data_IF_604193245139
#
_entry.id   IF_604193245139
#
_cell.length_a   1.000
_cell.length_b   1.000
_cell.length_c   1.000
_cell.angle_alpha   90.00
_cell.angle_beta   90.00
_cell.angle_gamma   90.00
#
_symmetry.space_group_name_H-M   'P 1'
#
loop_
_entity.id
_entity.type
_entity.pdbx_description
1 polymer ?
#
# COMPACT_ATOMS: atom_id res chain seq x y z
N UNK A 1 3.31 14.70 -8.34
CA UNK A 1 2.96 14.75 -9.90
C UNK A 1 3.94 16.18 -10.26
N UNK A 2 4.64 16.38 -11.61
CA UNK A 2 5.22 17.34 -12.48
C UNK A 2 4.22 17.33 -13.64
N UNK A 3 3.75 18.00 -14.01
CA UNK A 3 2.93 18.47 -15.50
C UNK A 3 4.07 19.35 -16.13
N UNK A 4 4.31 17.98 -17.68
CA UNK A 4 5.52 19.12 -18.39
C UNK A 4 4.86 20.40 -19.64
N UNK A 5 3.42 19.58 -19.25
CA UNK A 5 2.81 20.54 -20.17
C UNK A 5 2.89 21.77 -20.24
N UNK A 6 3.21 23.11 -20.85
CA UNK A 6 2.82 24.25 -20.51
C UNK A 6 1.35 24.94 -20.40
N UNK A 7 0.53 23.72 -21.21
CA UNK A 7 -1.19 24.66 -21.96
C UNK A 7 -2.02 23.40 -21.44
N UNK A 8 -2.13 23.14 -20.21
CA UNK A 8 -3.65 22.27 -19.96
C UNK A 8 -4.61 23.22 -19.85
N UNK A 9 -5.86 22.83 -20.51
CA UNK A 9 -7.07 23.18 -20.26
C UNK A 9 -7.57 22.90 -18.50
N UNK A 10 -8.60 23.81 -18.07
CA UNK A 10 -8.99 23.83 -17.22
C UNK A 10 -9.69 22.56 -16.65
N UNK A 11 -10.56 21.53 -17.22
CA UNK A 11 -11.29 20.56 -16.93
C UNK A 11 -9.88 19.70 -17.24
N UNK A 12 -9.19 19.29 -18.09
CA UNK A 12 -8.22 18.16 -18.00
C UNK A 12 -7.38 18.68 -16.73
N UNK A 13 -6.99 19.74 -16.35
CA UNK A 13 -6.57 19.70 -15.34
C UNK A 13 -7.04 19.76 -14.12
N UNK A 14 -8.11 19.57 -14.00
CA UNK A 14 -9.06 19.26 -12.89
C UNK A 14 -8.92 17.80 -12.51
N UNK A 15 -8.86 17.32 -13.69
CA UNK A 15 -9.46 15.06 -14.01
C UNK A 15 -8.01 14.90 -13.70
N UNK A 16 -6.84 15.58 -14.14
CA UNK A 16 -5.39 15.17 -13.29
C UNK A 16 -5.67 15.09 -12.24
N UNK A 17 -5.56 16.11 -11.45
CA UNK A 17 -5.06 16.93 -10.12
C UNK A 17 -6.26 15.20 -9.38
N UNK A 18 -7.57 14.97 -9.76
CA UNK A 18 -8.60 14.52 -8.98
C UNK A 18 -8.32 13.35 -9.23
N UNK A 19 -7.57 12.71 -10.68
CA UNK A 19 -7.53 11.05 -11.28
C UNK A 19 -6.30 11.02 -10.15
N UNK A 20 -4.99 11.67 -9.91
CA UNK A 20 -4.07 11.54 -9.27
C UNK A 20 -4.42 11.46 -7.75
N UNK A 21 -5.42 12.03 -7.37
CA UNK A 21 -5.39 12.10 -5.88
C UNK A 21 -6.07 10.63 -5.50
N UNK A 22 -6.87 10.45 -5.99
CA UNK A 22 -8.17 8.89 -6.14
C UNK A 22 -7.12 7.44 -6.59
N UNK A 23 -6.29 7.77 -7.43
CA UNK A 23 -5.09 6.83 -7.41
C UNK A 23 -4.04 6.78 -6.23
N UNK A 24 -3.51 7.73 -5.72
CA UNK A 24 -2.69 7.16 -4.40
C UNK A 24 -3.56 6.76 -3.08
N UNK A 25 -4.51 7.67 -2.89
CA UNK A 25 -5.21 6.95 -1.81
C UNK A 25 -5.91 5.76 -1.98
N UNK A 26 -6.51 5.53 -3.22
CA UNK A 26 -6.54 3.54 -3.68
C UNK A 26 -5.38 3.18 -3.09
N UNK A 27 -4.20 3.19 -3.54
CA UNK A 27 -2.69 2.77 -2.86
C UNK A 27 -2.67 3.24 -1.55
N UNK A 28 -2.71 3.57 -0.49
CA UNK A 28 -3.19 3.88 0.54
C UNK A 28 -3.88 3.05 0.94
N UNK A 29 -5.62 3.27 0.87
CA UNK A 29 -6.02 2.44 1.04
C UNK A 29 -5.79 0.94 1.24
N UNK A 30 -5.07 0.14 0.17
CA UNK A 30 -5.00 -0.84 0.58
C UNK A 30 -3.27 -1.10 1.20
N UNK A 31 -2.64 -0.27 1.40
CA UNK A 31 -1.37 -0.36 1.67
C UNK A 31 -1.10 0.05 3.33
N UNK A 32 -1.65 1.30 3.41
CA UNK A 32 -1.38 2.05 4.98
C UNK A 32 -3.00 2.72 5.17
N UNK A 33 -4.28 1.74 5.36
CA UNK A 33 -5.10 2.18 5.57
C UNK A 33 -5.66 3.32 6.76
N UNK A 34 -4.60 3.03 7.40
CA UNK A 34 -4.33 4.39 9.19
C UNK A 34 -3.71 5.42 8.58
N UNK A 35 -2.94 5.74 7.45
CA UNK A 35 -2.52 7.04 7.06
C UNK A 35 -3.19 8.03 6.08
N UNK A 36 -2.85 9.20 5.69
CA UNK A 36 -3.35 10.27 4.90
C UNK A 36 -2.53 10.57 4.47
N UNK A 37 -3.37 11.35 2.94
CA UNK A 37 -2.19 12.15 2.64
C UNK A 37 -2.66 13.73 2.68
N UNK A 38 -1.50 14.35 2.57
CA UNK A 38 -1.38 15.85 3.15
C UNK A 38 -0.91 16.20 1.54
N UNK A 39 -1.73 17.01 0.84
CA UNK A 39 -1.23 17.50 -0.51
C UNK A 39 -0.76 19.09 -0.27
N UNK A 40 0.23 19.49 -1.02
CA UNK A 40 0.53 20.53 -1.34
C UNK A 40 1.25 20.72 -2.83
N UNK A 41 0.92 22.41 -3.25
CA UNK A 41 1.59 22.71 -4.30
C UNK A 41 2.25 24.00 -4.50
N UNK A 42 3.60 23.62 -5.12
CA UNK A 42 4.42 24.30 -4.87
C UNK A 42 4.19 26.21 -5.49
N UNK A 43 4.56 27.04 -5.66
CA UNK A 43 4.25 28.24 -5.14
C UNK A 43 4.62 28.46 -6.82
N UNK A 44 3.75 28.78 -7.84
CA UNK A 44 3.77 29.20 -9.28
C UNK A 44 4.32 28.30 -10.15
N UNK A 45 4.28 26.76 -10.00
CA UNK A 45 4.51 25.77 -10.68
C UNK A 45 3.47 24.52 -10.77
N UNK A 46 3.26 23.79 -11.93
CA UNK A 46 2.22 22.87 -11.89
C UNK A 46 2.77 21.44 -11.02
N UNK A 47 3.59 21.52 -9.80
CA UNK A 47 4.27 20.85 -9.07
C UNK A 47 2.94 20.55 -7.85
N UNK A 48 2.18 18.97 -7.83
CA UNK A 48 1.42 18.52 -7.00
C UNK A 48 2.03 17.42 -6.00
N UNK A 49 2.39 17.66 -4.65
CA UNK A 49 3.05 16.96 -3.84
C UNK A 49 1.81 16.24 -3.14
N UNK A 50 1.99 15.11 -3.02
CA UNK A 50 1.54 14.26 -1.93
C UNK A 50 2.04 13.80 -0.70
N UNK A 51 1.96 14.17 0.07
CA UNK A 51 3.07 13.41 1.67
C UNK A 51 1.95 12.58 2.61
N UNK A 52 2.80 10.69 2.70
CA UNK A 52 1.87 10.36 3.76
C UNK A 52 2.16 10.49 5.12
N UNK A 53 1.30 10.90 5.80
CA UNK A 53 1.46 10.85 7.16
C UNK A 53 0.73 10.39 8.04
N UNK A 54 0.57 10.29 9.30
CA UNK A 54 0.11 9.45 10.44
C UNK A 54 -0.10 10.28 11.60
N UNK A 55 -1.27 9.99 12.02
CA UNK A 55 -0.71 10.91 13.45
C UNK A 55 -0.37 9.89 14.63
N UNK A 56 -0.34 8.60 14.57
CA UNK A 56 0.68 7.69 15.58
C UNK A 56 2.18 7.78 14.67
N UNK A 57 3.10 7.24 16.20
CA UNK A 57 4.53 7.36 15.44
C UNK A 57 4.63 5.85 14.90
N UNK A 58 4.05 5.43 13.68
CA UNK A 58 4.21 4.16 13.22
C UNK A 58 5.05 4.51 11.94
N UNK A 59 6.28 3.45 11.36
CA UNK A 59 6.80 3.26 10.05
C UNK A 59 6.67 3.30 9.25
N UNK A 60 6.18 4.19 8.38
CA UNK A 60 5.56 4.39 7.48
C UNK A 60 6.41 3.76 6.00
N UNK A 61 8.05 3.42 6.24
CA UNK A 61 8.38 3.03 5.35
C UNK A 61 8.22 2.19 4.52
N UNK A 62 8.04 0.72 5.21
CA UNK A 62 7.36 -0.43 4.56
C UNK A 62 6.17 -0.07 3.92
N UNK A 63 5.44 0.67 4.25
CA UNK A 63 4.09 0.51 3.21
C UNK A 63 4.69 1.58 2.31
N UNK A 64 5.43 2.72 2.62
CA UNK A 64 5.80 3.56 1.45
C UNK A 64 6.57 2.96 0.37
N UNK A 65 7.35 2.12 0.42
CA UNK A 65 8.23 0.82 -0.48
C UNK A 65 6.72 0.16 -1.22
N UNK A 66 5.92 -0.46 -0.57
CA UNK A 66 4.69 -0.93 -1.44
C UNK A 66 3.62 0.19 -2.12
N UNK A 67 3.63 1.07 -1.74
CA UNK A 67 2.82 2.16 -2.77
C UNK A 67 3.95 2.37 -3.91
N UNK A 68 4.84 3.03 -3.70
CA UNK A 68 5.98 3.29 -4.96
C UNK A 68 6.29 1.94 -5.66
N UNK A 69 6.30 0.73 -5.03
CA UNK A 69 6.28 -0.44 -6.24
C UNK A 69 5.02 -0.57 -6.85
N UNK A 70 4.25 0.24 -6.23
CA UNK A 70 2.85 -0.07 -7.06
C UNK A 70 2.67 1.06 -8.23
N UNK A 71 3.25 2.76 -8.24
CA UNK A 71 3.60 3.31 -9.03
C UNK A 71 4.42 2.87 -10.05
N UNK A 72 4.91 1.61 -9.92
CA UNK A 72 6.07 1.69 -10.72
C UNK A 72 5.25 0.95 -11.28
N UNK A 73 4.24 -0.10 -10.64
CA UNK A 73 3.86 -1.18 -11.89
C UNK A 73 2.80 -0.82 -13.01
N UNK A 74 1.91 0.86 -12.12
CA UNK A 74 1.38 1.06 -13.40
C UNK A 74 1.88 1.90 -14.00
N UNK A 75 3.16 2.77 -14.08
CA UNK A 75 3.72 3.07 -15.48
C UNK A 75 4.76 2.22 -16.25
N UNK A 76 4.79 1.20 -15.90
CA UNK A 76 5.53 0.30 -16.52
C UNK A 76 4.84 -0.64 -17.37
N UNK A 77 3.69 -0.43 -16.79
CA UNK A 77 2.59 -1.52 -17.39
C UNK A 77 2.81 -3.23 -16.68
N UNK A 78 3.76 -3.74 -16.15
CA UNK A 78 4.07 -4.75 -15.48
C UNK A 78 3.38 -4.79 -14.08
N UNK A 79 2.41 -6.61 -14.26
CA UNK A 79 1.84 -6.97 -12.60
C UNK A 79 0.95 -6.03 -12.56
N UNK A 80 0.16 -5.46 -13.48
CA UNK A 80 -0.61 -4.01 -12.94
C UNK A 80 -1.79 -4.82 -12.18
N UNK A 81 -2.32 -6.03 -12.47
CA UNK A 81 -3.03 -6.99 -11.76
C UNK A 81 -3.36 -7.04 -10.34
N UNK A 82 -2.39 -7.38 -9.88
CA UNK A 82 -1.87 -7.28 -8.55
C UNK A 82 -2.01 -5.58 -8.02
N UNK A 83 -1.85 -4.49 -8.38
CA UNK A 83 -2.63 -3.18 -8.25
C UNK A 83 -4.39 -3.11 -8.12
N UNK A 84 -4.48 -2.52 -6.64
CA UNK A 84 -5.66 -2.08 -6.56
C UNK A 84 -6.48 -2.17 -7.92
N UNK A 85 -7.51 -1.97 -8.01
CA UNK A 85 -8.88 -1.85 -8.74
C UNK A 85 -8.53 -0.53 -9.20
N UNK A 86 -8.76 0.04 -7.88
CA UNK A 86 -9.59 1.66 -8.04
C UNK A 86 -8.07 2.64 -8.30
N UNK A 87 -6.51 2.26 -8.34
CA UNK A 87 -5.65 2.75 -8.39
C UNK A 87 -5.35 2.77 -9.74
N UNK A 88 -5.70 1.71 -10.60
CA UNK A 88 -5.42 1.52 -11.41
C UNK A 88 -6.51 1.69 -12.33
N UNK A 89 -7.74 2.20 -12.47
CA UNK A 89 -8.89 3.21 -12.93
C UNK A 89 -8.58 4.51 -12.83
N UNK A 90 -8.15 4.75 -11.31
CA UNK A 90 -7.56 6.34 -11.51
C UNK A 90 -6.19 6.43 -12.17
N UNK A 91 -5.55 5.75 -12.18
CA UNK A 91 -3.72 5.70 -13.14
C UNK A 91 -4.48 5.38 -14.88
N UNK A 92 -5.64 5.24 -15.08
CA UNK A 92 -5.62 5.03 -16.39
C UNK A 92 -6.42 6.63 -16.50
N UNK A 93 -7.22 7.02 -16.11
CA UNK A 93 -7.87 8.00 -16.39
C UNK A 93 -7.08 9.55 -16.16
N UNK A 94 -6.26 9.35 -15.28
CA UNK A 94 -4.69 10.48 -15.25
C UNK A 94 -3.90 10.46 -16.60
N UNK A 95 -3.74 9.00 -17.01
CA UNK A 95 -3.24 8.93 -18.03
C UNK A 95 -4.24 9.52 -19.68
N UNK A 96 -5.07 8.99 -19.76
CA UNK A 96 -6.44 10.03 -20.23
C UNK A 96 -6.41 11.17 -20.50
N UNK A 97 -6.43 11.92 -19.06
CA UNK A 97 -6.71 13.62 -19.03
C UNK A 97 -5.67 13.72 -19.57
N UNK A 98 -3.95 13.16 -19.91
CA UNK A 98 -3.06 13.96 -20.09
C UNK A 98 -2.85 13.41 -21.73
N UNK A 99 -3.58 12.71 -22.44
CA UNK A 99 -3.05 11.92 -23.65
C UNK A 99 -3.51 12.13 -24.60
N UNK A 100 -3.58 14.10 -24.61
CA UNK A 100 -4.30 15.16 -25.47
C UNK A 100 -3.52 15.67 -26.69
N UNK A 101 -2.27 14.57 -27.31
CA UNK A 101 -1.72 14.93 -28.00
C UNK A 101 -0.41 13.71 -29.02
N UNK A 102 0.13 14.09 -30.10
CA UNK A 102 0.57 13.62 -30.60
C UNK A 102 1.93 13.35 -30.21
N UNK A 103 2.50 12.29 -30.64
CA UNK A 103 4.07 11.70 -29.96
C UNK A 103 4.88 11.74 -28.54
N UNK A 104 4.56 10.30 -28.50
CA UNK A 104 5.03 9.45 -27.74
C UNK A 104 5.94 9.93 -26.36
N UNK A 105 6.37 11.26 -25.98
CA UNK A 105 6.60 11.67 -24.69
C UNK A 105 5.85 11.74 -23.40
N UNK A 106 6.09 11.33 -22.45
CA UNK A 106 4.97 11.66 -21.17
C UNK A 106 4.96 12.87 -21.42
N UNK A 107 3.68 14.00 -20.54
CA UNK A 107 3.80 14.97 -20.38
C UNK A 107 3.28 15.26 -18.75
N UNK A 108 3.36 13.83 -18.07
CA UNK A 108 3.93 14.14 -16.69
C UNK A 108 4.64 12.89 -15.99
N UNK A 109 5.25 12.90 -14.70
CA UNK A 109 6.18 12.18 -14.20
C UNK A 109 5.73 12.67 -12.84
N UNK A 110 5.84 10.95 -12.49
CA UNK A 110 5.21 11.31 -11.01
C UNK A 110 6.65 10.71 -10.18
N UNK A 111 7.44 12.15 -9.23
CA UNK A 111 8.48 11.62 -8.41
C UNK A 111 8.07 10.93 -7.01
N UNK A 112 8.86 10.28 -6.90
CA UNK A 112 8.39 9.60 -5.47
C UNK A 112 9.88 9.62 -4.44
N UNK A 113 9.70 10.32 -3.58
CA UNK A 113 10.50 10.84 -2.97
C UNK A 113 10.36 10.34 -0.89
N UNK A 114 11.36 9.81 -0.48
CA UNK A 114 11.28 8.84 0.91
C UNK A 114 12.71 9.11 1.24
N UNK A 115 12.54 10.24 2.56
CA UNK A 115 13.94 10.48 3.27
C UNK A 115 14.66 11.61 2.63
N UNK A 116 14.14 12.39 1.91
CA UNK A 116 14.75 13.51 1.03
C UNK A 116 15.10 13.27 0.40
N UNK A 117 15.38 12.04 -0.28
CA UNK A 117 16.14 11.10 -1.69
C UNK A 117 14.89 11.32 -2.60
N UNK A 118 14.91 11.63 -3.89
CA UNK A 118 14.44 10.75 -5.03
C UNK A 118 14.55 9.15 -5.04
N UNK A 119 13.83 8.74 -4.87
CA UNK A 119 14.12 7.21 -5.19
C UNK A 119 13.43 7.03 -6.25
N UNK A 120 12.76 7.56 -7.10
CA UNK A 120 12.12 7.27 -8.30
C UNK A 120 11.86 8.42 -9.35
N UNK A 121 12.22 8.79 -10.55
CA UNK A 121 10.81 9.18 -11.81
C UNK A 121 10.22 8.21 -12.43
N UNK A 122 8.86 8.46 -12.46
CA UNK A 122 7.80 7.71 -13.05
C UNK A 122 7.52 8.29 -14.55
N UNK A 123 7.23 7.81 -15.22
CA UNK A 123 6.44 8.32 -16.33
C UNK A 123 5.06 8.09 -16.70
N UNK A 124 3.95 9.04 -17.05
CA UNK A 124 2.68 8.70 -17.02
C UNK A 124 2.39 8.28 -18.51
N UNK A 125 2.48 7.10 -18.65
CA UNK A 125 1.92 6.61 -20.18
C UNK A 125 0.59 6.22 -20.32
N UNK A 126 -0.23 6.13 -21.57
CA UNK A 126 -0.64 5.16 -22.02
C UNK A 126 -0.79 3.78 -21.87
N UNK A 127 -1.93 3.08 -21.64
CA UNK A 127 -2.22 1.75 -21.92
C UNK A 127 -1.44 0.80 -21.30
N UNK A 128 -2.17 -0.37 -20.46
CA UNK A 128 -1.82 -1.19 -20.03
C UNK A 128 -2.55 -2.23 -20.36
N UNK A 129 -2.75 -3.36 -20.84
CA UNK A 129 -3.66 -4.50 -20.80
C UNK A 129 -4.37 -4.59 -19.85
N UNK A 130 -5.45 -5.07 -19.44
CA UNK A 130 -6.20 -5.77 -17.96
C UNK A 130 -5.89 -6.98 -18.45
N UNK A 131 -5.45 -7.88 -18.28
CA UNK A 131 -5.72 -9.38 -18.92
C UNK A 131 -6.10 -9.80 -16.96
N UNK A 132 -7.52 -10.28 -17.46
CA UNK A 132 -8.51 -11.28 -16.26
C UNK A 132 -8.09 -11.70 -14.78
N UNK A 133 -8.59 -10.83 -13.42
CA UNK A 133 -8.22 -11.04 -12.54
C UNK A 133 -8.13 -12.54 -12.15
N UNK A 134 -6.93 -13.16 -11.43
CA UNK A 134 -6.94 -14.71 -11.72
C UNK A 134 -7.58 -14.58 -9.92
N UNK A 135 -8.32 -15.90 -9.40
CA UNK A 135 -8.90 -15.71 -8.52
C UNK A 135 -8.36 -15.71 -7.39
N UNK A 136 -8.93 -15.35 -6.33
CA UNK A 136 -8.19 -15.05 -4.88
C UNK A 136 -8.60 -16.59 -4.53
N UNK A 137 -7.33 -17.10 -3.54
CA UNK A 137 -7.39 -18.70 -3.23
C UNK A 137 -7.74 -18.32 -1.64
N UNK A 138 -7.64 -19.60 -0.91
CA UNK A 138 -7.66 -19.93 0.88
C UNK A 138 -6.69 -20.39 1.17
N UNK A 139 -5.75 -20.65 2.29
CA UNK A 139 -4.89 -21.43 2.86
C UNK A 139 -5.24 -21.61 4.31
N UNK A 140 -4.90 -22.55 5.62
CA UNK A 140 -4.17 -22.40 6.29
C UNK A 140 -2.82 -21.67 6.66
N UNK A 141 -2.63 -21.25 7.39
CA UNK A 141 -1.32 -20.08 7.34
C UNK A 141 -0.80 -19.01 8.61
N UNK A 142 -0.17 -18.95 8.94
CA UNK A 142 0.06 -17.74 9.95
C UNK A 142 0.73 -16.32 9.29
N UNK A 143 0.84 -15.02 10.15
CA UNK A 143 1.62 -14.11 9.85
C UNK A 143 2.29 -13.30 11.02
N UNK A 144 3.52 -12.89 10.91
CA UNK A 144 4.31 -12.01 11.83
C UNK A 144 4.11 -11.08 11.63
N UNK A 145 4.00 -10.05 12.86
CA UNK A 145 3.99 -8.60 12.02
C UNK A 145 3.31 -8.15 13.27
N UNK A 146 3.33 -6.59 13.29
CA UNK A 146 2.53 -5.53 14.32
C UNK A 146 1.18 -5.49 13.94
N UNK A 147 0.58 -5.60 15.36
CA UNK A 147 -1.08 -4.92 15.04
C UNK A 147 -1.35 -3.45 15.09
N UNK A 148 -1.64 -2.77 14.20
CA UNK A 148 -1.43 -1.16 14.27
C UNK A 148 -3.43 -0.85 14.48
N UNK A 149 -4.25 -1.80 13.78
CA UNK A 149 -5.74 -1.06 14.21
C UNK A 149 -6.83 -2.62 14.90
N UNK A 150 -7.71 -1.66 15.43
CA UNK A 150 -8.64 -2.41 16.17
C UNK A 150 -10.03 -1.73 15.60
N UNK A 151 -11.07 -2.48 15.49
CA UNK A 151 -12.48 -2.05 15.41
C UNK A 151 -13.12 -3.18 16.03
N UNK A 152 -14.50 -2.60 16.52
CA UNK A 152 -15.52 -3.73 16.96
C UNK A 152 -16.89 -2.93 16.56
N UNK A 153 -17.06 -2.04 16.23
CA UNK A 153 -18.05 -1.07 15.71
C UNK A 153 -18.99 -1.50 14.75
N UNK A 154 -18.19 -2.39 13.56
CA UNK A 154 -19.05 -3.01 12.84
C UNK A 154 -18.53 -4.80 12.52
N UNK A 155 -18.57 -5.43 13.59
CA UNK A 155 -18.10 -6.47 13.56
C UNK A 155 -16.58 -6.52 14.12
N UNK A 156 -15.65 -7.62 14.92
CA UNK A 156 -14.79 -7.77 15.16
C UNK A 156 -13.68 -7.77 13.96
N UNK A 157 -12.59 -6.82 13.59
CA UNK A 157 -11.83 -6.80 12.76
C UNK A 157 -10.22 -5.86 13.39
N UNK A 158 -9.58 -6.65 12.79
CA UNK A 158 -7.84 -5.74 13.04
C UNK A 158 -7.32 -5.46 11.61
N UNK A 159 -6.28 -4.84 12.05
CA UNK A 159 -5.13 -4.91 10.91
C UNK A 159 -3.92 -4.80 11.33
N UNK A 160 -3.23 -5.90 10.67
CA UNK A 160 -2.09 -5.77 10.72
C UNK A 160 -0.62 -5.40 9.60
N UNK A 161 0.85 -5.15 10.14
CA UNK A 161 1.47 -4.88 9.07
C UNK A 161 2.60 -6.06 9.17
N UNK A 162 2.35 -7.01 7.82
CA UNK A 162 3.18 -8.00 8.18
C UNK A 162 4.96 -7.49 7.82
N UNK A 163 5.50 -8.40 9.24
CA UNK A 163 6.95 -8.09 8.95
C UNK A 163 7.75 -8.26 8.04
N UNK A 164 7.61 -9.71 6.69
CA UNK A 164 8.07 -9.88 5.87
C UNK A 164 7.77 -9.54 4.36
N UNK A 165 6.80 -8.65 4.57
CA UNK A 165 6.21 -8.07 3.23
C UNK A 165 6.29 -6.63 3.05
N UNK A 166 6.20 -5.92 4.69
CA UNK A 166 5.62 -4.73 4.71
C UNK A 166 4.00 -4.34 4.72
N UNK A 167 3.56 -5.12 4.20
CA UNK A 167 1.91 -5.15 4.09
C UNK A 167 1.19 -4.92 4.99
N UNK A 168 0.03 -4.26 4.85
CA UNK A 168 -0.90 -4.02 6.12
C UNK A 168 -2.21 -5.04 5.75
N UNK A 169 -2.45 -6.06 6.13
CA UNK A 169 -3.18 -7.47 5.67
C UNK A 169 -4.33 -6.97 6.95
N UNK A 170 -5.90 -6.91 6.28
CA UNK A 170 -6.44 -7.50 6.83
C UNK A 170 -6.88 -8.50 7.84
N UNK A 171 -7.27 -7.58 9.19
CA UNK A 171 -7.93 -9.55 9.99
C UNK A 171 -9.53 -9.21 10.61
N UNK A 172 -9.69 -10.48 10.95
CA UNK A 172 -11.23 -10.39 11.52
C UNK A 172 -10.81 -11.36 12.34
N UNK A 173 -11.74 -11.45 13.99
CA UNK A 173 -11.35 -12.58 14.63
C UNK A 173 -12.79 -12.47 15.27
N UNK A 174 -12.87 -13.82 15.87
CA UNK A 174 -14.39 -14.23 17.05
C UNK A 174 -13.99 -13.42 18.34
N UNK A 175 -15.44 -12.93 19.08
CA UNK A 175 -15.62 -12.08 20.17
C UNK A 175 -14.84 -12.99 21.24
N UNK A 176 -14.61 -14.05 21.15
CA UNK A 176 -13.89 -15.38 22.50
C UNK A 176 -11.91 -15.09 22.20
N UNK A 177 -11.67 -14.00 21.16
CA UNK A 177 -10.38 -13.27 20.62
C UNK A 177 -10.10 -12.18 21.07
N UNK A 178 -11.36 -11.55 21.88
CA UNK A 178 -11.21 -9.69 22.22
C UNK A 178 -10.06 -9.79 23.01
N UNK A 179 -10.07 -10.26 24.56
CA UNK A 179 -8.75 -10.14 25.37
C UNK A 179 -7.33 -10.42 24.57
N UNK A 180 -7.06 -11.27 23.76
CA UNK A 180 -5.77 -11.56 23.44
C UNK A 180 -5.49 -10.62 21.67
N UNK A 181 -6.46 -10.41 21.12
CA UNK A 181 -6.37 -9.12 20.27
C UNK A 181 -5.67 -8.10 20.79
N UNK A 182 -6.39 -7.63 22.34
CA UNK A 182 -6.50 -6.31 22.72
C UNK A 182 -4.84 -5.90 23.21
N UNK A 183 -4.92 -7.32 24.13
CA UNK A 183 -2.89 -7.26 24.87
C UNK A 183 -2.05 -7.34 23.91
N UNK A 184 -2.76 -7.58 22.68
CA UNK A 184 -1.29 -7.58 21.35
C UNK A 184 -1.45 -6.53 20.71
N UNK A 185 -2.72 -5.33 21.00
CA UNK A 185 -2.40 -4.04 20.38
C UNK A 185 -1.25 -3.44 20.62
N UNK A 186 -0.68 -3.08 19.05
CA UNK A 186 0.27 -1.93 19.05
C UNK A 186 2.19 -2.93 18.78
N UNK A 187 1.41 -4.41 19.60
CA UNK A 187 2.69 -5.28 19.64
C UNK A 187 2.58 -6.73 18.08
N UNK A 188 4.03 -6.43 18.41
CA UNK A 188 4.77 -7.55 17.08
C UNK A 188 3.65 -9.08 17.98
N UNK A 189 3.42 -10.15 16.97
CA UNK A 189 2.30 -11.08 17.66
C UNK A 189 2.48 -12.10 16.01
N UNK A 190 2.58 -12.87 16.27
CA UNK A 190 2.09 -14.06 15.25
C UNK A 190 0.39 -14.72 14.94
N UNK A 191 -0.35 -14.04 13.94
CA UNK A 191 -1.79 -14.38 13.84
C UNK A 191 -1.79 -15.59 12.93
N UNK A 192 -2.41 -16.68 13.29
CA UNK A 192 -2.94 -17.94 12.72
C UNK A 192 -4.22 -18.00 12.52
N UNK A 193 -4.49 -18.46 11.23
CA UNK A 193 -6.05 -18.65 10.75
C UNK A 193 -6.07 -18.98 9.17
N UNK A 194 -6.99 -18.88 8.44
CA UNK A 194 -7.57 -19.01 6.95
C UNK A 194 -6.64 -17.47 6.40
N UNK A 195 -5.88 -17.54 5.78
CA UNK A 195 -5.18 -16.50 5.21
C UNK A 195 -6.09 -16.83 3.80
N UNK A 196 -6.29 -15.67 3.48
CA UNK A 196 -7.24 -15.25 1.58
C UNK A 196 -5.74 -14.51 0.97
N UNK A 197 -5.61 -15.08 -0.31
CA UNK A 197 -4.35 -14.55 -0.79
C UNK A 197 -4.89 -14.02 -2.35
N UNK A 198 -4.00 -13.32 -2.66
CA UNK A 198 -4.61 -12.24 -4.02
C UNK A 198 -3.75 -13.95 -4.96
N UNK A 199 -4.34 -14.11 -6.20
CA UNK A 199 -3.58 -15.05 -7.43
C UNK A 199 -2.11 -14.86 -7.69
N UNK A 200 -1.65 -13.34 -7.22
CA UNK A 200 -0.63 -13.51 -6.86
C UNK A 200 0.81 -13.37 -5.82
N UNK A 201 0.13 -14.21 -5.01
CA UNK A 201 0.45 -14.64 -3.82
C UNK A 201 0.74 -13.86 -2.81
N UNK A 202 -0.19 -12.24 -3.22
CA UNK A 202 -0.15 -11.72 -1.74
C UNK A 202 -1.59 -12.22 -0.87
N UNK A 203 -1.07 -11.67 0.39
CA UNK A 203 -1.61 -12.09 1.45
C UNK A 203 -2.89 -10.66 1.46
N UNK A 204 -4.25 -10.91 1.46
CA UNK A 204 -5.03 -9.85 1.57
C UNK A 204 -5.46 -9.70 3.17
N UNK A 205 -5.99 -11.18 3.57
CA UNK A 205 -6.60 -10.87 4.26
C UNK A 205 -6.80 -12.38 5.69
N UNK A 206 -6.76 -12.24 6.73
CA UNK A 206 -6.76 -13.78 8.14
C UNK A 206 -8.08 -13.07 8.63
N UNK A 207 -8.55 -14.73 8.64
CA UNK A 207 -9.59 -15.24 9.64
C UNK A 207 -9.31 -15.53 10.53
N UNK A 208 -8.69 -14.82 11.68
CA UNK A 208 -7.79 -15.15 13.43
C UNK A 208 -8.46 -16.41 13.76
N UNK A 209 -8.00 -17.20 13.86
CA UNK A 209 -8.21 -18.41 14.60
C UNK A 209 -7.13 -18.18 16.32
N UNK A 210 -5.92 -17.72 16.35
CA UNK A 210 -4.99 -17.73 17.29
C UNK A 210 -4.10 -16.90 17.27
N UNK A 211 -3.55 -15.77 18.11
CA UNK A 211 -2.60 -14.95 18.09
C UNK A 211 -1.83 -15.25 19.36
N UNK A 212 -0.30 -14.95 18.98
CA UNK A 212 0.95 -15.18 19.57
C UNK A 212 1.47 -13.83 20.10
N UNK A 213 1.68 -13.06 21.17
CA UNK A 213 2.61 -11.85 21.40
C UNK A 213 3.99 -12.66 21.39
N UNK A 214 4.74 -11.73 20.89
CA UNK A 214 5.94 -11.82 20.69
C UNK A 214 6.74 -10.52 21.03
N UNK A 215 8.00 -11.52 21.77
CA UNK A 215 8.61 -10.28 22.19
C UNK A 215 8.86 -9.04 21.28
N UNK A 216 9.15 -7.37 21.62
CA UNK A 216 9.82 -6.52 21.23
C UNK A 216 10.83 -6.80 19.90
N UNK A 217 12.09 -7.32 20.83
CA UNK A 217 12.76 -7.11 20.56
C UNK A 217 13.32 -8.71 19.90
N UNK A 218 13.98 -8.78 19.13
CA UNK A 218 14.54 -10.52 18.04
C UNK A 218 15.48 -10.77 19.45
N UNK A 219 15.55 -12.11 19.80
CA UNK A 219 16.98 -12.40 20.61
C UNK A 219 18.34 -12.19 19.97
N UNK A 220 19.36 -11.65 20.60
CA UNK A 220 20.28 -11.26 19.98
C UNK A 220 20.68 -12.83 19.39
N UNK A 221 21.65 -12.35 18.40
CA UNK A 221 22.43 -13.70 17.44
C UNK A 221 23.28 -14.20 18.60
N UNK A 222 23.96 -14.04 19.89
CA UNK A 222 24.35 -14.57 20.75
C UNK A 222 23.64 -15.41 21.42
N UNK A 223 21.92 -15.05 21.25
CA UNK A 223 20.83 -16.20 22.39
C UNK A 223 20.76 -17.23 21.20
N UNK A 224 20.96 -17.45 20.03
CA UNK A 224 20.86 -18.30 19.31
C UNK A 224 22.27 -19.51 19.15
N UNK A 225 23.22 -19.55 19.75
CA UNK A 225 24.18 -20.06 19.92
C UNK A 225 23.58 -21.44 20.85
N UNK A 226 23.36 -22.90 20.35
CA UNK A 226 22.84 -24.17 20.71
C UNK A 226 22.63 -25.01 20.10
N UNK A 227 22.00 -24.50 18.33
CA UNK A 227 21.69 -25.53 17.20
C UNK A 227 22.54 -26.01 16.54
N UNK A 228 23.35 -25.81 16.82
CA UNK A 228 24.65 -26.54 15.91
C UNK A 228 25.93 -27.49 16.80
N UNK A 229 25.10 -27.95 17.99
CA UNK A 229 26.40 -28.35 18.89
C UNK A 229 25.72 -29.59 19.40
N UNK A 230 24.73 -29.78 18.98
CA UNK A 230 23.46 -31.05 19.04
C UNK A 230 23.61 -31.99 17.81
#
# INVERSE_FOLDING_TARGET
>A
MHIDDEQLDLDSFKKCVDSFAEMIQALSDDAAPFARWLFSVERGSMIFNAELVTEEEYDLGPCFEVISGFVDRLASGRDVAVCPKKARDGYLKLASALDAGDEGSARAHIKVINGGCSVKEVPVYRAFEVVDEPRDYQVVGSVTGAICTLNSKRGNKFGMIDEGTGRYIKGKFQDRMLDDIRSSFKRRATVSGILTYRSDGTIVSIDARKIVVLPEKLPSLSSLRGILEA
#
